data_IF_337025031845
#
_entry.id   IF_337025031845
#
_cell.length_a   1.000
_cell.length_b   1.000
_cell.length_c   1.000
_cell.angle_alpha   90.00
_cell.angle_beta   90.00
_cell.angle_gamma   90.00
#
_symmetry.space_group_name_H-M   'P 1'
#
loop_
_entity.id
_entity.type
_entity.pdbx_description
1 polymer ?
#
# COMPACT_ATOMS: atom_id res chain seq x y z
N UNK A 1 17.09 12.03 -10.49
CA UNK A 1 15.75 12.35 -9.82
C UNK A 1 16.27 13.13 -8.28
N UNK A 2 16.04 14.31 -8.27
CA UNK A 2 16.15 15.05 -6.67
C UNK A 2 14.66 14.35 -6.09
N UNK A 3 14.45 14.01 -5.06
CA UNK A 3 13.33 13.57 -4.32
C UNK A 3 12.48 14.51 -3.96
N UNK A 4 12.48 16.33 -3.86
CA UNK A 4 11.47 16.82 -4.41
C UNK A 4 10.82 16.88 -6.12
N UNK A 5 11.78 16.92 -6.94
CA UNK A 5 10.90 16.35 -8.09
C UNK A 5 9.69 15.27 -8.17
N UNK A 6 10.70 14.35 -7.74
CA UNK A 6 9.75 13.15 -7.81
C UNK A 6 8.48 12.93 -6.79
N UNK A 7 8.74 13.87 -5.82
CA UNK A 7 7.25 14.11 -4.99
C UNK A 7 5.84 15.01 -5.67
N UNK A 8 7.07 16.28 -6.79
CA UNK A 8 6.33 16.88 -7.29
C UNK A 8 5.62 16.39 -8.26
N UNK A 9 5.84 15.43 -8.84
CA UNK A 9 5.58 14.80 -10.14
C UNK A 9 4.33 13.72 -9.74
N UNK A 10 4.50 13.28 -8.76
CA UNK A 10 3.05 12.55 -7.66
C UNK A 10 2.35 13.10 -7.11
N UNK A 11 2.87 14.67 -6.67
CA UNK A 11 1.55 15.30 -6.47
C UNK A 11 0.34 15.93 -7.31
N UNK A 12 1.41 16.17 -8.37
CA UNK A 12 0.46 16.49 -9.74
C UNK A 12 -0.31 15.33 -10.29
N UNK A 13 0.87 14.03 -10.21
CA UNK A 13 -0.13 12.86 -10.95
C UNK A 13 -1.92 13.03 -9.95
N UNK A 14 -1.43 13.18 -8.63
CA UNK A 14 -2.44 12.93 -7.68
C UNK A 14 -3.45 14.18 -7.90
N UNK A 15 -3.11 15.42 -7.88
CA UNK A 15 -4.41 16.31 -8.38
C UNK A 15 -4.73 16.22 -9.29
N UNK A 16 -4.56 15.59 -10.71
CA UNK A 16 -4.97 15.41 -11.63
C UNK A 16 -5.96 14.26 -11.58
N UNK A 17 -6.09 13.62 -10.98
CA UNK A 17 -7.30 12.61 -10.23
C UNK A 17 -7.46 12.42 -9.01
N UNK A 18 -7.05 13.17 -8.57
CA UNK A 18 -7.67 13.50 -7.16
C UNK A 18 -9.52 13.04 -6.78
N UNK A 19 -10.27 13.20 -7.22
CA UNK A 19 -11.63 12.43 -6.56
C UNK A 19 -11.72 11.33 -7.35
N UNK A 20 -11.22 10.72 -8.20
CA UNK A 20 -10.73 9.25 -7.94
C UNK A 20 -10.16 8.22 -7.17
N UNK A 21 -8.81 9.10 -6.77
CA UNK A 21 -8.03 8.11 -6.10
C UNK A 21 -8.25 8.87 -4.44
N UNK A 22 -9.52 9.46 -4.10
CA UNK A 22 -10.25 9.79 -3.34
C UNK A 22 -10.79 8.86 -2.74
N UNK A 23 -11.85 9.11 -3.91
CA UNK A 23 -12.91 7.94 -3.80
C UNK A 23 -12.45 6.13 -3.45
N UNK A 24 -11.48 5.93 -4.41
CA UNK A 24 -11.01 4.33 -4.05
C UNK A 24 -9.81 4.66 -3.08
N UNK A 25 -9.57 5.24 -2.39
CA UNK A 25 -9.14 5.89 -0.86
C UNK A 25 -10.50 5.71 0.30
N UNK A 26 -11.27 6.54 0.12
CA UNK A 26 -12.12 6.24 1.20
C UNK A 26 -13.05 4.93 1.25
N UNK A 27 -13.17 4.21 0.03
CA UNK A 27 -13.74 3.06 -0.22
C UNK A 27 -13.04 1.78 0.51
N UNK A 28 -11.60 1.89 1.12
CA UNK A 28 -11.02 1.31 1.84
C UNK A 28 -11.16 1.53 3.36
N UNK A 29 -11.47 3.15 3.34
CA UNK A 29 -11.93 3.36 4.94
C UNK A 29 -13.06 3.36 5.25
N UNK A 30 -13.76 3.10 4.56
CA UNK A 30 -15.34 2.72 4.75
C UNK A 30 -15.18 1.01 5.11
N UNK A 31 -14.54 0.15 4.62
CA UNK A 31 -14.71 -1.11 4.69
C UNK A 31 -13.42 -1.54 6.15
N UNK A 32 -12.70 -0.62 6.58
CA UNK A 32 -11.72 -0.78 7.44
C UNK A 32 -12.61 -0.41 8.64
N UNK A 33 -13.68 0.96 9.18
CA UNK A 33 -14.41 1.25 9.70
C UNK A 33 -15.81 0.43 9.95
N UNK A 34 -16.25 -0.33 8.90
CA UNK A 34 -16.85 -1.48 9.08
C UNK A 34 -17.29 -2.51 9.66
N UNK A 35 -15.79 -2.98 9.57
CA UNK A 35 -15.04 -4.09 10.31
C UNK A 35 -14.98 -3.57 11.82
N UNK A 36 -14.78 -2.71 12.24
CA UNK A 36 -14.35 -2.02 13.27
C UNK A 36 -15.63 -1.83 14.27
N UNK A 37 -16.62 -1.41 13.69
CA UNK A 37 -17.97 -1.16 14.12
C UNK A 37 -18.90 -2.40 14.45
N UNK A 38 -18.47 -3.70 13.14
CA UNK A 38 -19.09 -5.22 13.74
C UNK A 38 -18.42 -6.29 14.54
N UNK A 39 -17.76 -5.78 14.47
CA UNK A 39 -16.52 -7.07 15.38
C UNK A 39 -15.91 -5.96 17.06
N UNK A 40 -16.97 -6.74 18.43
CA UNK A 40 -16.93 -6.17 19.09
C UNK A 40 -15.23 -6.01 19.70
N UNK A 41 -15.00 -4.99 20.58
CA UNK A 41 -13.78 -4.70 21.41
C UNK A 41 -13.07 -6.02 22.13
N UNK A 42 -14.04 -6.72 22.33
CA UNK A 42 -13.65 -8.02 23.16
C UNK A 42 -12.96 -9.14 22.17
N UNK A 43 -12.87 -9.03 20.63
CA UNK A 43 -12.46 -9.70 19.85
C UNK A 43 -11.28 -9.25 18.92
N UNK A 44 -10.74 -8.50 19.19
CA UNK A 44 -9.35 -8.06 18.79
C UNK A 44 -8.41 -8.76 17.51
N UNK A 45 -8.42 -10.00 17.99
CA UNK A 45 -7.50 -11.47 16.90
C UNK A 45 -8.65 -11.20 15.81
N UNK A 46 -9.58 -11.42 16.04
CA UNK A 46 -11.06 -11.33 14.70
C UNK A 46 -10.75 -10.91 14.06
N UNK A 47 -10.91 -9.21 14.54
CA UNK A 47 -10.92 -7.76 14.00
C UNK A 47 -9.76 -7.81 12.97
N UNK A 48 -8.29 -8.59 13.58
CA UNK A 48 -7.12 -8.21 13.46
C UNK A 48 -6.98 -9.26 12.33
N UNK A 49 -7.60 -10.54 12.08
CA UNK A 49 -7.48 -11.38 10.83
C UNK A 49 -8.41 -10.88 9.72
N UNK A 50 -9.88 -9.99 10.27
CA UNK A 50 -10.31 -9.56 9.50
C UNK A 50 -9.92 -8.91 8.08
N UNK A 51 -9.36 -7.67 8.99
CA UNK A 51 -8.30 -6.42 8.15
C UNK A 51 -7.38 -7.46 7.67
N UNK A 52 -6.47 -8.09 7.78
CA UNK A 52 -5.12 -8.83 7.43
C UNK A 52 -5.68 -9.46 5.85
N UNK A 53 -7.17 -9.81 6.05
CA UNK A 53 -7.42 -10.54 4.81
C UNK A 53 -8.03 -9.80 4.01
N UNK A 54 -8.97 -8.61 4.20
CA UNK A 54 -9.42 -7.70 3.39
C UNK A 54 -8.66 -6.51 2.92
N UNK A 55 -7.72 -5.60 3.68
CA UNK A 55 -6.73 -4.87 3.40
C UNK A 55 -6.23 -4.77 1.71
N UNK A 56 -5.04 -6.13 2.47
CA UNK A 56 -4.64 -6.48 0.85
C UNK A 56 -5.03 -6.28 -0.04
N UNK A 57 -6.46 -6.84 -0.92
CA UNK A 57 -6.88 -6.88 -1.89
C UNK A 57 -6.74 -5.51 -2.34
N UNK A 58 -7.93 -4.55 -1.18
CA UNK A 58 -7.87 -3.35 -1.42
C UNK A 58 -6.87 -2.36 -1.77
N UNK A 59 -5.41 -2.46 -1.20
CA UNK A 59 -4.86 -1.58 -1.56
C UNK A 59 -4.05 -2.32 -2.73
N UNK A 60 -4.04 -3.50 -3.13
CA UNK A 60 -3.39 -4.00 -4.35
C UNK A 60 -4.26 -3.14 -5.82
N UNK A 61 -5.91 -2.74 -5.66
CA UNK A 61 -7.27 -1.99 -6.06
C UNK A 61 -6.16 -0.84 -6.27
N UNK A 62 -5.93 0.32 -5.09
CA UNK A 62 -5.71 1.34 -4.74
C UNK A 62 -4.03 1.40 -5.44
N UNK A 63 -3.19 0.60 -5.41
CA UNK A 63 -1.92 1.03 -6.14
C UNK A 63 -1.79 0.24 -7.58
N UNK A 64 -3.10 -0.15 -7.86
CA UNK A 64 -3.17 -0.09 -9.58
C UNK A 64 -3.62 0.99 -10.87
N UNK A 65 -4.66 1.63 -9.45
CA UNK A 65 -4.95 2.64 -9.81
C UNK A 65 -4.03 3.79 -9.89
N UNK A 66 -3.14 4.27 -8.48
CA UNK A 66 -2.22 4.74 -8.61
C UNK A 66 -0.92 4.72 -10.05
N UNK A 67 -0.63 3.83 -9.52
CA UNK A 67 0.36 3.29 -11.11
C UNK A 67 -0.25 4.01 -12.91
N UNK A 68 -1.27 3.48 -12.68
CA UNK A 68 -2.33 3.87 -13.86
C UNK A 68 -2.39 5.72 -14.03
N UNK A 69 -2.91 6.49 -12.84
CA UNK A 69 -2.63 7.66 -12.81
C UNK A 69 -1.24 8.09 -13.39
N UNK A 70 -0.28 7.65 -12.51
CA UNK A 70 1.11 8.49 -13.07
C UNK A 70 1.81 8.01 -14.39
N UNK A 71 1.20 7.27 -15.04
CA UNK A 71 1.27 6.56 -16.01
C UNK A 71 0.30 7.32 -17.25
N UNK A 72 -0.22 8.73 -16.66
CA UNK A 72 -1.46 9.24 -17.83
C UNK A 72 -2.62 8.18 -18.15
N UNK A 73 -2.39 6.77 -17.82
CA UNK A 73 -3.61 5.83 -18.76
C UNK A 73 -4.66 6.67 -17.84
N UNK A 74 -5.81 5.79 -18.94
CA UNK A 74 -7.20 6.27 -18.93
C UNK A 74 -7.43 5.15 -17.41
N UNK A 75 -7.87 5.67 -16.11
CA UNK A 75 -8.37 5.15 -15.10
C UNK A 75 -9.86 5.40 -14.88
N UNK A 76 -10.13 4.25 -14.31
CA UNK A 76 -11.88 4.40 -14.04
C UNK A 76 -12.08 3.61 -13.07
N UNK A 77 -12.87 3.42 -12.25
CA UNK A 77 -13.38 2.33 -11.12
C UNK A 77 -13.46 0.93 -11.64
N UNK A 78 -13.34 0.32 -13.20
CA UNK A 78 -12.84 -0.89 -13.32
C UNK A 78 -11.33 -1.42 -12.89
N UNK A 79 -10.14 -0.44 -13.02
CA UNK A 79 -9.02 -0.34 -12.86
C UNK A 79 -8.96 -0.63 -10.93
N UNK A 80 -9.68 -0.53 -10.49
CA UNK A 80 -9.83 -0.72 -9.07
C UNK A 80 -9.55 -2.38 -8.63
N UNK A 81 -10.79 -2.66 -9.33
CA UNK A 81 -11.36 -3.63 -9.96
C UNK A 81 -10.36 -4.96 -9.60
N UNK A 82 -10.13 -4.32 -10.90
CA UNK A 82 -8.91 -5.35 -11.90
C UNK A 82 -7.78 -5.58 -10.40
N UNK A 83 -7.31 -4.59 -10.18
CA UNK A 83 -6.24 -4.65 -9.09
C UNK A 83 -6.43 -5.73 -7.94
N UNK A 84 -7.93 -5.78 -7.75
CA UNK A 84 -8.46 -6.57 -6.93
C UNK A 84 -8.34 -7.92 -7.02
N UNK A 85 -8.61 -8.25 -8.32
CA UNK A 85 -8.41 -9.35 -8.72
C UNK A 85 -7.13 -10.16 -8.93
N UNK A 86 -6.03 -9.24 -9.31
CA UNK A 86 -4.87 -9.71 -9.40
C UNK A 86 -4.10 -9.87 -7.99
N UNK A 87 -4.79 -9.47 -6.88
CA UNK A 87 -4.20 -9.66 -5.46
C UNK A 87 -3.67 -11.09 -5.32
N UNK A 88 -4.29 -12.38 -5.98
CA UNK A 88 -3.61 -13.93 -5.61
C UNK A 88 -2.21 -13.61 -5.69
N UNK A 89 -1.64 -13.08 -6.91
CA UNK A 89 -0.54 -12.94 -7.38
C UNK A 89 0.81 -12.17 -6.30
N UNK A 90 0.02 -11.73 -5.48
CA UNK A 90 0.25 -11.07 -4.71
C UNK A 90 0.60 -11.53 -3.08
N UNK A 91 -0.30 -12.65 -3.14
CA UNK A 91 -0.54 -13.02 -1.80
C UNK A 91 0.60 -13.67 -0.97
N UNK A 92 1.61 -14.39 -1.90
CA UNK A 92 2.67 -14.86 -1.06
C UNK A 92 3.85 -13.73 -0.68
N UNK A 93 4.08 -12.45 -1.26
CA UNK A 93 4.17 -11.64 -0.91
C UNK A 93 4.45 -10.86 0.38
N UNK A 94 2.83 -10.33 0.19
CA UNK A 94 2.42 -9.92 1.07
C UNK A 94 2.59 -11.13 2.83
N UNK A 95 2.66 -12.30 2.71
CA UNK A 95 2.60 -13.29 3.91
C UNK A 95 3.73 -13.43 4.26
N UNK A 96 4.80 -13.46 3.22
CA UNK A 96 6.16 -12.98 3.77
C UNK A 96 6.78 -11.87 4.30
N UNK A 97 6.25 -10.83 3.83
CA UNK A 97 6.53 -9.90 4.31
C UNK A 97 6.35 -9.36 5.92
N UNK A 98 4.68 -9.42 5.45
CA UNK A 98 3.76 -9.62 7.09
C UNK A 98 4.35 -11.22 8.11
N UNK A 99 5.03 -11.59 7.96
CA UNK A 99 5.79 -12.47 8.92
C UNK A 99 7.00 -11.91 9.14
N UNK A 100 7.66 -11.65 8.28
CA UNK A 100 9.03 -11.01 8.55
C UNK A 100 8.84 -9.66 9.09
N UNK A 101 7.45 -9.04 9.09
CA UNK A 101 7.86 -7.73 10.01
C UNK A 101 7.31 -7.94 11.18
N UNK A 102 6.18 -8.77 11.62
CA UNK A 102 5.71 -9.42 12.79
C UNK A 102 7.04 -9.88 13.99
N UNK A 103 7.85 -10.55 12.93
CA UNK A 103 8.94 -11.20 13.59
C UNK A 103 9.80 -10.69 13.93
N UNK A 104 10.20 -9.08 13.12
CA UNK A 104 11.21 -7.71 13.17
C UNK A 104 10.08 -7.15 14.44
N UNK A 105 9.29 -7.08 14.56
CA UNK A 105 8.13 -6.32 15.62
C UNK A 105 8.41 -7.00 17.10
N UNK A 106 8.19 -7.94 16.74
CA UNK A 106 8.29 -8.79 18.16
C UNK A 106 9.82 -9.01 18.85
N UNK A 107 10.73 -9.30 17.66
CA UNK A 107 12.18 -9.16 18.36
C UNK A 107 12.66 -7.76 18.46
N UNK A 108 12.45 -6.66 18.18
CA UNK A 108 12.72 -5.42 18.40
C UNK A 108 11.88 -4.48 17.17
N UNK A 109 11.09 -3.04 18.28
CA UNK A 109 10.25 -2.43 17.21
C UNK A 109 10.95 -1.69 15.92
N UNK A 110 12.24 -1.48 15.99
CA UNK A 110 12.59 -1.10 15.44
C UNK A 110 12.96 -1.46 14.10
N UNK A 111 13.47 -2.72 14.03
CA UNK A 111 13.80 -3.98 12.91
C UNK A 111 12.40 -4.19 12.28
N UNK A 112 11.45 -4.40 12.92
CA UNK A 112 10.29 -4.10 12.15
C UNK A 112 9.94 -3.05 11.50
N UNK A 113 10.28 -2.09 11.91
CA UNK A 113 9.88 -0.72 11.09
C UNK A 113 10.50 -0.59 9.86
N UNK A 114 12.27 -1.33 9.61
CA UNK A 114 12.72 -0.68 8.42
C UNK A 114 12.70 -1.88 7.78
N UNK A 115 12.21 -3.48 8.30
CA UNK A 115 11.57 -4.63 7.14
C UNK A 115 10.06 -3.70 6.46
N UNK A 116 9.26 -3.13 7.38
CA UNK A 116 8.21 -2.67 6.86
C UNK A 116 8.56 -1.10 5.62
N UNK A 117 9.64 -0.58 5.96
CA UNK A 117 10.13 0.42 4.92
C UNK A 117 10.72 -0.06 3.48
N UNK A 118 11.36 -1.32 3.98
CA UNK A 118 12.44 -1.93 2.74
C UNK A 118 11.58 -2.33 1.88
N UNK A 119 10.08 -2.93 2.54
CA UNK A 119 9.17 -3.81 1.22
C UNK A 119 7.80 -3.02 1.11
N UNK A 120 8.03 -1.78 1.31
CA UNK A 120 6.70 -1.24 1.07
C UNK A 120 6.50 -0.91 -0.50
N UNK A 121 7.29 -1.16 -1.54
CA UNK A 121 7.67 -0.86 -2.24
C UNK A 121 7.37 -2.55 -3.19
N UNK A 122 7.14 -3.45 -2.58
CA UNK A 122 6.76 -4.98 -3.09
C UNK A 122 5.58 -4.81 -3.70
N UNK A 123 4.90 -4.51 -3.65
CA UNK A 123 3.86 -4.18 -4.24
C UNK A 123 3.45 -3.83 -5.39
N UNK A 124 4.21 -2.65 -5.47
CA UNK A 124 4.39 -1.72 -6.29
C UNK A 124 4.98 -2.69 -7.42
N UNK A 125 6.15 -3.01 -6.87
CA UNK A 125 7.13 -3.51 -8.44
C UNK A 125 6.27 -5.24 -8.76
N UNK A 126 5.65 -5.19 -7.85
CA UNK A 126 4.78 -6.79 -8.21
C UNK A 126 3.35 -6.75 -9.16
N UNK A 127 3.07 -5.11 -8.64
CA UNK A 127 1.70 -4.93 -9.93
C UNK A 127 2.64 -3.79 -11.16
N UNK A 128 3.25 -3.50 -11.19
CA UNK A 128 4.00 -2.27 -12.30
C UNK A 128 4.62 -3.87 -13.64
N UNK A 129 3.97 -5.11 -13.93
CA UNK A 129 4.74 -5.99 -15.00
C UNK A 129 3.86 -5.62 -16.31
N UNK A 130 3.26 -4.17 -16.06
CA UNK A 130 3.10 -3.70 -17.53
C UNK A 130 3.95 -3.19 -18.34
N UNK A 131 4.61 -2.70 -17.05
CA UNK A 131 6.09 -1.72 -17.17
C UNK A 131 6.91 -2.41 -17.60
N UNK A 132 7.57 -3.72 -17.05
CA UNK A 132 8.37 -4.13 -16.65
C UNK A 132 8.05 -5.46 -18.20
N UNK A 133 6.94 -5.36 -18.90
CA UNK A 133 6.62 -6.64 -20.07
C UNK A 133 6.98 -8.21 -19.18
N UNK A 134 7.04 -8.36 -18.10
CA UNK A 134 7.12 -9.76 -17.62
C UNK A 134 6.58 -9.65 -15.93
N UNK A 135 6.04 -10.52 -15.81
CA UNK A 135 5.54 -11.26 -14.39
C UNK A 135 6.60 -11.10 -13.69
N UNK A 136 6.43 -10.48 -12.25
CA UNK A 136 7.99 -10.67 -11.36
C UNK A 136 7.02 -12.13 -9.77
N UNK A 137 8.15 -12.52 -9.46
CA UNK A 137 7.81 -13.50 -8.63
C UNK A 137 7.59 -12.92 -7.63
N UNK A 138 7.32 -13.13 -5.96
CA UNK A 138 7.13 -12.73 -5.01
C UNK A 138 8.71 -12.04 -4.37
N UNK A 139 9.42 -13.10 -4.43
CA UNK A 139 10.75 -12.66 -3.66
C UNK A 139 11.74 -12.08 -4.60
N UNK A 140 11.19 -11.87 -6.48
CA UNK A 140 12.00 -11.03 -6.85
C UNK A 140 11.54 -9.43 -6.87
N UNK A 141 10.16 -9.58 -6.45
CA UNK A 141 9.56 -8.04 -6.22
C UNK A 141 9.98 -7.66 -4.77
N UNK A 142 10.87 -8.54 -3.96
CA UNK A 142 11.11 -8.24 -2.80
C UNK A 142 12.34 -7.44 -2.65
N UNK A 143 12.86 -7.99 -3.26
CA UNK A 143 14.37 -7.75 -4.10
C UNK A 143 14.68 -6.64 -4.58
N UNK A 144 13.52 -6.49 -5.33
CA UNK A 144 13.45 -4.95 -6.18
C UNK A 144 12.99 -4.08 -5.08
N UNK A 145 11.94 -4.09 -4.22
CA UNK A 145 11.97 -3.13 -3.23
C UNK A 145 12.71 -3.20 -2.43
N UNK A 146 13.69 -3.63 -1.72
CA UNK A 146 15.21 -3.78 -1.26
C UNK A 146 15.88 -2.72 -1.49
N UNK A 147 16.19 -2.72 -2.89
CA UNK A 147 17.26 -1.95 -3.86
C UNK A 147 16.86 -0.98 -3.86
N UNK A 148 15.67 -0.45 -4.56
CA UNK A 148 14.65 0.93 -4.40
C UNK A 148 14.94 1.43 -3.21
N UNK A 149 14.64 0.94 -1.87
CA UNK A 149 14.65 1.33 -0.42
C UNK A 149 16.31 1.67 -0.12
N UNK A 150 17.11 0.92 -0.27
CA UNK A 150 18.26 1.07 0.28
C UNK A 150 19.09 2.21 -0.37
N UNK A 151 19.53 3.02 0.64
CA UNK A 151 20.00 4.72 1.02
C UNK A 151 19.22 5.59 1.10
N UNK A 152 17.78 5.51 0.68
CA UNK A 152 16.59 6.51 0.82
C UNK A 152 15.53 5.87 2.03
N UNK A 153 15.82 5.03 2.67
CA UNK A 153 15.26 4.57 4.19
C UNK A 153 14.79 5.57 4.65
N UNK A 154 15.07 6.72 4.92
CA UNK A 154 14.83 7.67 5.99
C UNK A 154 13.81 9.03 4.77
N UNK A 155 13.74 8.93 3.49
CA UNK A 155 12.95 9.45 2.92
C UNK A 155 11.71 8.70 2.79
N UNK A 156 11.60 7.46 2.62
CA UNK A 156 10.66 6.89 2.49
C UNK A 156 9.54 6.72 3.80
N UNK A 157 10.37 6.64 4.61
CA UNK A 157 9.75 7.09 6.39
C UNK A 157 9.43 8.43 6.20
N UNK A 158 10.15 9.81 5.73
CA UNK A 158 9.28 10.73 6.21
C UNK A 158 8.33 10.90 5.21
N UNK A 159 8.49 10.34 3.70
CA UNK A 159 7.05 10.13 2.90
C UNK A 159 5.83 9.27 3.47
N UNK A 160 6.12 8.75 4.43
CA UNK A 160 5.18 7.90 5.41
C UNK A 160 4.85 8.58 6.16
N UNK A 161 5.29 9.58 7.23
CA UNK A 161 4.63 10.08 7.83
C UNK A 161 4.14 11.26 7.25
N UNK A 162 4.72 11.96 6.08
CA UNK A 162 3.66 12.80 5.57
C UNK A 162 2.47 12.39 5.01
N UNK A 163 2.13 11.55 4.81
CA UNK A 163 0.82 10.62 4.09
C UNK A 163 0.12 10.32 5.60
N UNK A 164 0.38 9.92 6.56
CA UNK A 164 0.23 9.39 7.80
C UNK A 164 -0.64 10.33 8.42
N UNK A 165 -0.14 11.91 8.53
CA UNK A 165 -0.86 12.62 9.01
C UNK A 165 -2.21 13.22 8.01
N UNK A 166 -2.68 13.43 7.10
CA UNK A 166 -3.78 13.50 6.43
C UNK A 166 -4.52 12.12 6.66
N UNK A 167 -3.94 11.19 6.15
CA UNK A 167 -4.83 9.91 6.84
C UNK A 167 -5.39 9.91 8.05
N UNK A 168 -4.89 10.39 9.38
CA UNK A 168 -5.28 10.04 10.79
C UNK A 168 -6.42 11.49 10.74
N UNK A 169 -6.33 12.05 10.59
CA UNK A 169 -6.56 13.25 9.91
C UNK A 169 -8.50 13.07 9.90
N UNK A 170 -8.25 12.34 8.55
CA UNK A 170 -9.79 11.88 7.82
C UNK A 170 -10.18 11.22 8.39
N UNK A 171 -9.50 10.08 9.11
CA UNK A 171 -10.04 8.63 10.00
C UNK A 171 -11.05 9.43 11.20
N UNK A 172 -10.26 10.53 11.58
CA UNK A 172 -11.04 11.18 12.47
C UNK A 172 -12.61 11.63 12.43
N UNK A 173 -12.61 12.29 11.57
CA UNK A 173 -13.75 12.99 10.43
C UNK A 173 -14.40 12.20 10.29
N UNK A 174 -14.59 10.54 10.28
CA UNK A 174 -15.21 9.76 9.59
C UNK A 174 -15.94 8.82 10.60
N UNK A 175 -15.30 8.85 11.64
CA UNK A 175 -15.76 8.86 13.27
C UNK A 175 -16.40 9.70 13.82
#
# INVERSE_FOLDING_TARGET
MTAWRALREGFDAFARRLPLLLGVWTVVLIVQQTVSLLVPDQWLWLEALLLALLLPPLHAGQYRVALRVVRGERCTFSSFVEGIRRWKDALPAYLLIGVLTALGLFALIVPGILVALAFSFTLLCLLDEEARGRRLSALEAMRESLQLTRGYRGVVFGMGLLLAVPYFLLSLLIV
#
